data_IF_856627250144
#
_entry.id   IF_856627250144
#
_cell.length_a   1.000
_cell.length_b   1.000
_cell.length_c   1.000
_cell.angle_alpha   90.00
_cell.angle_beta   90.00
_cell.angle_gamma   90.00
#
_symmetry.space_group_name_H-M   'P 1'
#
loop_
_entity.id
_entity.type
_entity.pdbx_description
1 polymer ?
#
# COMPACT_ATOMS: atom_id res chain seq x y z
N UNK A 1 -5.11 -2.61 -33.22
CA UNK A 1 -4.43 -2.88 -34.33
C UNK A 1 -2.53 -2.71 -33.76
N UNK A 2 -1.98 -3.88 -32.96
CA UNK A 2 -0.68 -3.23 -32.52
C UNK A 2 0.14 -4.36 -33.68
N UNK A 3 0.98 -3.22 -33.96
CA UNK A 3 2.60 -3.71 -34.76
C UNK A 3 3.73 -4.59 -33.59
N UNK A 4 3.88 -6.07 -34.07
CA UNK A 4 4.88 -6.82 -33.34
C UNK A 4 5.98 -6.52 -34.09
N UNK A 5 6.50 -5.39 -34.04
CA UNK A 5 8.16 -5.39 -34.70
C UNK A 5 8.61 -6.92 -34.30
N UNK A 6 9.10 -7.56 -35.52
CA UNK A 6 10.00 -8.60 -35.56
C UNK A 6 11.32 -7.98 -35.44
N UNK A 7 12.29 -7.83 -34.33
CA UNK A 7 13.60 -7.25 -34.34
C UNK A 7 14.29 -8.58 -34.93
N UNK A 8 14.73 -8.48 -36.40
CA UNK A 8 15.88 -9.07 -37.00
C UNK A 8 16.66 -9.26 -36.48
N UNK A 9 17.89 -10.14 -36.12
CA UNK A 9 18.98 -10.35 -35.43
C UNK A 9 19.92 -10.69 -36.99
N UNK A 10 19.98 -9.43 -37.02
CA UNK A 10 21.25 -9.83 -37.93
C UNK A 10 22.96 -9.93 -37.78
N UNK A 11 22.97 -11.36 -38.11
CA UNK A 11 24.20 -12.11 -37.88
C UNK A 11 25.10 -11.21 -38.51
N UNK A 12 25.73 -10.44 -38.13
CA UNK A 12 27.23 -9.46 -39.02
C UNK A 12 28.18 -10.78 -38.55
N UNK A 13 28.07 -11.08 -39.51
CA UNK A 13 29.44 -12.03 -40.37
C UNK A 13 30.56 -10.85 -40.75
N UNK A 14 31.17 -10.85 -40.00
CA UNK A 14 32.48 -10.17 -40.25
C UNK A 14 33.44 -11.77 -40.95
N UNK A 15 33.84 -11.45 -41.85
CA UNK A 15 34.88 -12.26 -42.68
C UNK A 15 36.09 -11.36 -42.61
N UNK A 16 36.90 -11.78 -41.59
CA UNK A 16 38.87 -11.61 -41.62
C UNK A 16 39.31 -12.56 -42.56
N UNK A 17 39.75 -12.61 -43.30
CA UNK A 17 40.46 -12.87 -43.97
C UNK A 17 41.67 -13.53 -43.47
N UNK A 18 41.86 -15.10 -42.88
CA UNK A 18 43.09 -15.55 -42.87
C UNK A 18 43.07 -16.73 -41.36
N UNK A 19 42.15 -16.61 -40.54
CA UNK A 19 41.48 -17.71 -39.80
C UNK A 19 40.69 -18.23 -39.04
N UNK A 20 39.81 -18.95 -40.04
CA UNK A 20 38.15 -19.75 -39.37
C UNK A 20 39.07 -20.22 -37.55
N UNK A 21 38.03 -19.61 -36.46
CA UNK A 21 38.95 -19.77 -35.58
C UNK A 21 37.49 -20.22 -35.15
N UNK A 22 37.78 -21.80 -35.30
CA UNK A 22 36.48 -22.33 -34.41
C UNK A 22 36.12 -22.75 -33.53
N UNK A 23 35.10 -21.89 -32.69
CA UNK A 23 35.06 -22.19 -31.37
C UNK A 23 34.36 -23.62 -31.23
N UNK A 24 35.07 -24.46 -29.90
CA UNK A 24 34.46 -25.68 -29.76
C UNK A 24 33.13 -26.05 -29.37
N UNK A 25 32.37 -26.91 -29.52
CA UNK A 25 31.29 -26.59 -29.05
C UNK A 25 30.79 -26.44 -27.61
N UNK A 26 31.92 -26.95 -27.02
CA UNK A 26 31.98 -27.28 -25.48
C UNK A 26 31.49 -25.68 -24.94
N UNK A 27 32.70 -24.39 -25.52
CA UNK A 27 32.23 -23.41 -24.91
C UNK A 27 31.24 -22.41 -25.11
N UNK A 28 30.64 -22.78 -26.53
CA UNK A 28 29.17 -22.24 -26.76
C UNK A 28 28.12 -22.89 -26.06
N UNK A 29 27.86 -24.14 -25.53
CA UNK A 29 27.59 -24.38 -24.74
C UNK A 29 27.23 -24.13 -23.10
N UNK A 30 28.31 -23.66 -22.98
CA UNK A 30 29.18 -22.81 -21.70
C UNK A 30 28.14 -21.71 -21.69
N UNK A 31 28.41 -20.60 -22.77
CA UNK A 31 27.89 -19.24 -23.08
C UNK A 31 26.42 -19.50 -23.35
N UNK A 32 25.74 -20.43 -23.61
CA UNK A 32 24.29 -20.74 -23.92
C UNK A 32 23.76 -21.23 -22.38
N UNK A 33 23.90 -21.97 -21.70
CA UNK A 33 24.14 -22.17 -20.21
C UNK A 33 23.65 -20.84 -19.47
N UNK A 34 25.25 -19.98 -19.48
CA UNK A 34 25.48 -18.95 -18.73
C UNK A 34 24.30 -17.55 -18.97
N UNK A 35 23.81 -17.64 -20.26
CA UNK A 35 22.77 -16.57 -20.71
C UNK A 35 21.23 -17.08 -20.26
N UNK A 36 21.73 -18.06 -20.29
CA UNK A 36 20.02 -18.76 -20.28
C UNK A 36 19.62 -18.77 -18.08
N UNK A 37 20.65 -18.91 -17.31
CA UNK A 37 21.29 -19.28 -15.65
C UNK A 37 20.68 -17.63 -15.55
N UNK A 38 21.22 -16.51 -16.10
CA UNK A 38 21.18 -15.52 -16.61
C UNK A 38 19.74 -14.60 -16.34
N UNK A 39 19.16 -15.48 -17.59
CA UNK A 39 17.77 -14.67 -18.02
C UNK A 39 17.18 -15.20 -16.36
N UNK A 40 16.87 -16.58 -16.32
CA UNK A 40 15.93 -17.35 -15.31
C UNK A 40 15.85 -16.11 -13.85
N UNK A 41 17.10 -16.07 -13.67
CA UNK A 41 17.62 -15.23 -12.03
C UNK A 41 17.20 -14.04 -12.35
N UNK A 42 16.88 -13.37 -13.64
CA UNK A 42 16.43 -11.65 -13.92
C UNK A 42 14.48 -11.83 -13.89
N UNK A 43 14.18 -13.29 -14.24
CA UNK A 43 12.97 -12.99 -14.25
C UNK A 43 12.46 -13.71 -12.84
N UNK A 44 13.32 -14.89 -11.81
CA UNK A 44 12.70 -14.87 -10.34
C UNK A 44 12.96 -13.45 -10.19
N UNK A 45 13.89 -12.49 -10.19
CA UNK A 45 13.74 -11.37 -9.53
C UNK A 45 12.67 -10.32 -10.01
N UNK A 46 12.07 -10.36 -11.08
CA UNK A 46 10.46 -9.56 -11.42
C UNK A 46 9.97 -9.94 -10.49
N UNK A 47 9.61 -11.41 -10.41
CA UNK A 47 8.62 -12.11 -10.14
C UNK A 47 8.39 -12.10 -8.72
N UNK A 48 9.78 -12.24 -7.63
CA UNK A 48 9.98 -11.88 -6.49
C UNK A 48 9.19 -10.14 -6.13
N UNK A 49 9.79 -9.42 -6.84
CA UNK A 49 9.38 -8.07 -7.18
C UNK A 49 7.53 -7.74 -6.93
N UNK A 50 7.01 -8.45 -8.25
CA UNK A 50 5.53 -8.33 -8.45
C UNK A 50 4.68 -9.22 -6.95
N UNK A 51 5.54 -10.36 -6.51
CA UNK A 51 4.88 -10.31 -5.24
C UNK A 51 4.70 -10.02 -3.86
N UNK A 52 6.18 -9.07 -3.51
CA UNK A 52 5.97 -8.55 -2.82
C UNK A 52 5.01 -6.58 -2.89
N UNK A 53 5.23 -6.19 -3.99
CA UNK A 53 3.88 -5.67 -4.56
C UNK A 53 2.46 -5.71 -4.18
N UNK A 54 2.44 -7.06 -4.14
CA UNK A 54 1.21 -7.63 -4.28
C UNK A 54 1.11 -7.79 -2.53
N UNK A 55 1.83 -8.51 -1.63
CA UNK A 55 1.84 -8.45 -0.84
C UNK A 55 1.57 -6.89 0.29
N UNK A 56 2.26 -5.88 -0.08
CA UNK A 56 2.16 -4.79 0.14
C UNK A 56 0.85 -4.24 0.09
N UNK A 57 0.11 -3.89 -1.08
CA UNK A 57 -1.49 -3.70 -1.58
C UNK A 57 -1.82 -4.29 -0.85
N UNK A 58 -1.69 -5.76 -0.15
CA UNK A 58 -2.72 -6.70 0.49
C UNK A 58 -2.58 -6.03 2.19
N UNK A 59 -1.76 -5.80 2.45
CA UNK A 59 -1.07 -5.24 3.54
C UNK A 59 -1.91 -4.08 3.59
N UNK A 60 -1.90 -2.48 2.33
CA UNK A 60 -2.97 -0.98 2.55
C UNK A 60 -4.46 -1.63 2.76
N UNK A 61 -4.78 -2.72 2.13
CA UNK A 61 -6.07 -2.68 1.84
C UNK A 61 -6.69 -3.55 3.20
N UNK A 62 -5.72 -4.48 3.80
CA UNK A 62 -5.76 -4.96 5.57
C UNK A 62 -6.21 -3.80 6.41
N UNK A 63 -5.51 -2.46 6.30
CA UNK A 63 -5.54 -1.45 6.96
C UNK A 63 -6.15 -0.72 7.44
N UNK A 64 -7.41 -0.72 5.71
CA UNK A 64 -8.95 -0.30 5.83
C UNK A 64 -9.54 -1.08 6.49
N UNK A 65 -9.81 -2.67 5.99
CA UNK A 65 -10.56 -3.87 6.69
C UNK A 65 -10.45 -3.58 8.45
N UNK A 66 -9.36 -3.84 8.78
CA UNK A 66 -9.25 -3.49 10.04
C UNK A 66 -9.67 -2.53 11.05
N UNK A 67 -10.05 -1.47 10.47
CA UNK A 67 -10.38 0.20 10.40
C UNK A 67 -11.76 0.34 10.41
N UNK A 68 -12.22 -0.23 9.64
CA UNK A 68 -13.85 -0.11 9.19
C UNK A 68 -14.45 -1.01 10.08
N UNK A 69 -13.92 -2.19 10.26
CA UNK A 69 -14.46 -3.44 11.21
C UNK A 69 -14.47 -3.11 12.62
N UNK A 70 -13.60 -2.14 13.13
CA UNK A 70 -12.92 -2.28 14.50
C UNK A 70 -11.87 -2.72 15.48
N UNK A 71 -11.77 -3.93 14.47
CA UNK A 71 -10.53 -4.80 14.78
C UNK A 71 -9.32 -4.22 14.83
N UNK A 72 -8.87 -3.11 16.08
CA UNK A 72 -7.75 -2.47 16.28
C UNK A 72 -6.60 -3.26 16.33
N UNK A 73 -6.72 -4.78 17.04
CA UNK A 73 -5.67 -6.15 17.58
C UNK A 73 -5.16 -5.68 15.96
N UNK A 74 -5.69 -6.22 14.89
CA UNK A 74 -5.45 -6.54 13.67
C UNK A 74 -4.86 -5.75 12.92
N UNK A 75 -5.42 -4.22 13.04
CA UNK A 75 -4.99 -3.45 12.77
C UNK A 75 -3.57 -2.95 13.20
N UNK A 76 -3.30 -2.98 14.58
CA UNK A 76 -2.35 -2.97 15.39
C UNK A 76 -0.93 -3.80 15.00
N UNK A 77 -1.18 -5.41 14.44
CA UNK A 77 -0.39 -6.31 13.99
C UNK A 77 0.19 -5.78 12.69
N UNK A 78 -0.48 -4.79 11.80
CA UNK A 78 0.16 -4.32 10.56
C UNK A 78 1.51 -3.42 10.67
N UNK A 79 2.07 -2.86 11.99
CA UNK A 79 2.76 -2.08 12.47
C UNK A 79 4.28 -3.00 12.81
N UNK A 80 5.38 -2.54 12.46
CA UNK A 80 6.87 -3.20 13.11
C UNK A 80 6.48 -3.27 14.61
N UNK A 81 7.67 -3.51 15.33
CA UNK A 81 7.50 -3.72 17.04
C UNK A 81 7.93 -1.91 17.64
N UNK A 82 8.51 -1.07 16.28
CA UNK A 82 8.98 0.29 16.67
C UNK A 82 8.39 0.85 15.85
N UNK A 83 7.21 0.70 15.16
CA UNK A 83 5.93 1.08 14.47
C UNK A 83 5.54 2.73 14.80
N UNK A 84 5.21 3.26 13.63
CA UNK A 84 4.25 5.01 13.92
C UNK A 84 3.31 5.22 13.09
N UNK A 85 2.51 6.17 13.92
CA UNK A 85 1.32 6.55 12.74
C UNK A 85 1.15 7.89 13.08
N UNK A 86 0.67 9.04 12.34
CA UNK A 86 0.46 10.01 12.03
C UNK A 86 -0.52 10.44 11.47
N UNK A 87 -1.65 11.78 11.74
CA UNK A 87 -2.64 12.21 11.11
C UNK A 87 -3.87 12.80 11.79
N UNK A 88 -4.94 12.86 11.53
CA UNK A 88 -5.49 14.03 12.41
C UNK A 88 -6.38 13.69 13.53
N UNK A 89 -6.24 11.97 13.91
CA UNK A 89 -6.18 12.21 15.09
C UNK A 89 -4.83 12.49 16.26
N UNK A 90 -3.65 12.41 15.56
CA UNK A 90 -2.23 13.15 16.19
C UNK A 90 -1.35 11.72 16.16
N UNK A 91 -0.11 11.74 16.49
CA UNK A 91 0.90 11.16 16.03
C UNK A 91 0.80 9.87 17.79
N UNK A 92 1.52 9.06 17.50
CA UNK A 92 1.78 7.62 18.02
C UNK A 92 2.88 7.41 17.66
N UNK A 93 3.79 6.46 18.64
CA UNK A 93 4.82 5.43 18.25
C UNK A 93 5.13 4.81 19.34
N UNK A 94 5.85 3.56 19.11
CA UNK A 94 6.60 2.30 20.33
C UNK A 94 5.24 1.12 19.87
N UNK A 95 4.78 1.11 18.92
CA UNK A 95 4.84 0.18 17.69
C UNK A 95 2.97 -0.69 18.51
N UNK A 96 2.35 -1.89 17.87
CA UNK A 96 1.91 -1.98 17.77
C UNK A 96 0.94 -2.14 19.51
N UNK A 97 1.14 -2.08 20.47
CA UNK A 97 0.65 -1.93 22.00
C UNK A 97 0.09 -0.16 21.75
N UNK A 98 1.24 0.54 21.15
CA UNK A 98 1.14 1.97 21.49
C UNK A 98 -0.18 2.09 20.76
N UNK A 99 0.22 1.88 19.45
CA UNK A 99 -0.89 1.83 18.37
C UNK A 99 -2.31 1.93 18.31
N UNK A 100 -2.57 0.15 19.49
CA UNK A 100 -3.31 -0.13 19.86
C UNK A 100 -4.72 0.60 20.93
N UNK A 101 -3.65 1.11 21.65
CA UNK A 101 -4.34 1.96 23.15
C UNK A 101 -4.53 2.92 22.29
N UNK A 102 -3.54 3.94 21.46
CA UNK A 102 -4.33 5.49 20.80
C UNK A 102 -5.42 5.39 19.62
N UNK A 103 -5.35 3.79 19.28
CA UNK A 103 -6.50 3.92 18.46
C UNK A 103 -7.83 3.65 18.98
N UNK A 104 -7.78 3.06 20.00
CA UNK A 104 -8.93 2.42 20.94
C UNK A 104 -9.20 3.71 21.68
N UNK A 105 -8.59 4.40 22.43
CA UNK A 105 -9.38 5.74 22.81
C UNK A 105 -9.38 7.01 22.22
N UNK A 106 -9.32 6.80 20.72
CA UNK A 106 -9.40 8.24 20.25
C UNK A 106 -10.79 7.45 19.12
N UNK A 107 -10.95 6.27 18.82
CA UNK A 107 -11.97 5.84 18.04
C UNK A 107 -13.01 4.44 18.21
N UNK A 108 -12.08 3.61 19.42
CA UNK A 108 -12.97 2.71 19.83
C UNK A 108 -14.23 3.01 20.04
N UNK A 109 -14.63 4.26 20.81
CA UNK A 109 -15.85 4.63 20.91
C UNK A 109 -16.64 4.12 22.07
N UNK A 110 -15.80 3.41 22.95
CA UNK A 110 -16.09 3.21 24.74
C UNK A 110 -15.68 4.15 25.32
N UNK A 111 -15.47 5.37 25.57
CA UNK A 111 -15.70 5.71 27.10
C UNK A 111 -16.75 5.49 27.54
N UNK A 112 -16.38 4.47 28.68
CA UNK A 112 -17.36 3.81 29.37
C UNK A 112 -18.38 3.49 29.29
N UNK A 113 -18.66 2.14 28.77
CA UNK A 113 -19.89 1.63 27.96
C UNK A 113 -20.50 2.31 27.17
N UNK A 114 -20.26 3.29 26.12
CA UNK A 114 -20.97 3.73 25.21
C UNK A 114 -21.07 2.65 24.11
N UNK A 115 -21.90 2.73 23.19
CA UNK A 115 -22.03 1.66 21.55
C UNK A 115 -21.30 2.42 20.76
N UNK A 116 -20.36 2.04 20.02
CA UNK A 116 -19.57 2.40 19.11
C UNK A 116 -20.37 3.44 18.27
N UNK A 117 -20.10 4.69 18.42
CA UNK A 117 -20.76 5.56 17.84
C UNK A 117 -21.18 5.52 15.71
N UNK A 118 -20.67 4.40 15.45
CA UNK A 118 -20.57 4.53 14.14
C UNK A 118 -20.59 2.87 13.92
N UNK A 119 -21.71 2.15 13.67
CA UNK A 119 -21.63 0.59 13.99
C UNK A 119 -21.27 0.05 12.62
N UNK A 120 -21.01 -0.95 12.60
CA UNK A 120 -20.15 -1.83 11.39
C UNK A 120 -21.34 -1.79 10.38
N UNK A 121 -20.30 -1.17 9.73
CA UNK A 121 -21.14 -1.32 7.60
C UNK A 121 -21.88 0.31 7.68
N UNK A 122 -21.28 1.16 8.61
CA UNK A 122 -22.31 2.58 8.10
C UNK A 122 -20.82 3.36 8.14
N UNK A 123 -19.55 2.59 7.56
CA UNK A 123 -18.23 3.64 7.44
C UNK A 123 -17.37 2.63 6.35
N UNK A 124 -17.01 2.90 5.51
CA UNK A 124 -15.99 2.65 4.76
C UNK A 124 -14.56 3.74 4.05
N UNK A 125 -13.14 3.29 4.57
CA UNK A 125 -12.36 3.57 3.99
C UNK A 125 -11.62 2.56 2.25
N UNK A 126 -12.10 4.06 1.62
CA UNK A 126 -12.04 3.10 0.17
C UNK A 126 -10.57 3.46 0.09
N UNK A 127 -9.38 2.63 -0.51
CA UNK A 127 -8.36 2.52 -0.91
C UNK A 127 -8.18 2.23 -2.15
N UNK A 128 -6.82 3.59 -3.08
CA UNK A 128 -6.59 3.55 -4.30
C UNK A 128 -5.36 3.90 -4.81
N UNK A 129 -4.65 4.04 -5.80
CA UNK A 129 -3.98 4.41 -6.38
C UNK A 129 -2.76 4.42 -6.05
N UNK A 130 -2.36 3.23 -5.75
CA UNK A 130 -1.63 2.58 -4.96
C UNK A 130 -0.14 2.95 -5.70
N UNK A 131 1.25 3.87 -5.36
CA UNK A 131 2.20 3.83 -5.88
C UNK A 131 3.47 3.10 -4.78
N UNK A 132 3.72 2.04 -5.42
CA UNK A 132 4.52 1.15 -4.31
C UNK A 132 6.09 0.86 -4.81
N UNK A 133 7.09 1.35 -4.34
CA UNK A 133 8.57 1.27 -4.62
C UNK A 133 9.21 0.28 -3.73
N UNK A 134 10.02 -0.70 -4.24
CA UNK A 134 10.28 -1.92 -2.97
C UNK A 134 11.87 -1.54 -3.81
N UNK A 135 12.61 -2.16 -2.22
CA UNK A 135 14.14 -1.74 -2.62
C UNK A 135 14.46 -2.94 -1.72
N UNK A 136 14.98 -4.60 -1.86
CA UNK A 136 15.20 -5.15 -1.11
C UNK A 136 14.13 -5.53 0.01
N UNK A 137 14.65 -5.27 1.64
CA UNK A 137 13.63 -5.65 2.38
C UNK A 137 13.02 -4.23 3.37
N UNK A 138 13.11 -2.84 1.90
CA UNK A 138 12.33 -1.70 2.80
C UNK A 138 11.39 -1.72 1.31
N UNK A 139 10.59 -0.71 1.94
CA UNK A 139 9.60 0.36 0.35
C UNK A 139 9.11 1.34 1.58
N UNK A 140 8.38 2.17 -0.20
CA UNK A 140 7.65 3.14 -0.11
C UNK A 140 6.67 3.09 -0.62
N UNK A 141 5.02 3.55 -0.07
CA UNK A 141 3.84 3.58 -0.67
C UNK A 141 3.45 4.90 -0.34
N UNK A 142 2.83 5.18 -1.42
CA UNK A 142 1.82 6.49 -1.05
C UNK A 142 0.48 5.56 -1.66
N UNK A 143 -1.04 6.11 -1.68
CA UNK A 143 -2.33 5.74 -1.39
C UNK A 143 -3.25 6.99 -1.45
N UNK A 144 -4.37 6.61 -1.81
CA UNK A 144 -5.13 7.72 -2.19
C UNK A 144 -6.77 7.25 -0.83
N UNK A 145 -7.04 7.71 -0.39
CA UNK A 145 -7.92 7.00 0.67
C UNK A 145 -9.31 8.02 0.47
N UNK A 146 -10.71 7.46 0.63
CA UNK A 146 -11.77 7.91 1.06
C UNK A 146 -12.41 7.25 2.16
N UNK A 147 -12.94 8.25 3.17
CA UNK A 147 -14.05 8.07 4.08
C UNK A 147 -15.57 8.24 3.94
N UNK A 148 -16.01 7.11 3.67
CA UNK A 148 -17.26 7.35 3.14
C UNK A 148 -18.52 6.47 4.55
N UNK A 149 -19.22 7.64 5.11
CA UNK A 149 -20.17 7.25 6.16
C UNK A 149 -21.50 7.97 6.13
N UNK A 150 -22.13 7.48 6.54
CA UNK A 150 -23.43 7.50 6.50
C UNK A 150 -24.35 8.25 7.95
N UNK A 151 -23.58 8.71 9.00
CA UNK A 151 -23.92 9.02 10.25
C UNK A 151 -24.15 10.71 10.08
N UNK A 152 -23.94 11.19 8.53
CA UNK A 152 -24.35 12.90 8.45
C UNK A 152 -24.91 12.62 7.24
N UNK A 153 -25.69 11.85 6.38
CA UNK A 153 -26.42 11.30 5.24
C UNK A 153 -25.17 10.83 4.51
N UNK A 154 -26.08 9.82 3.56
CA UNK A 154 -24.93 9.01 3.00
C UNK A 154 -23.55 9.77 2.32
N UNK A 155 -22.51 9.91 1.89
CA UNK A 155 -21.23 10.61 1.41
C UNK A 155 -20.08 10.46 1.58
N UNK A 156 -18.95 10.98 0.52
CA UNK A 156 -17.68 11.10 1.14
C UNK A 156 -18.20 12.48 2.54
N UNK A 157 -16.96 11.79 3.69
CA UNK A 157 -16.97 12.96 4.51
C UNK A 157 -15.43 13.18 4.59
N UNK A 158 -14.43 12.92 4.29
CA UNK A 158 -12.96 12.88 3.77
C UNK A 158 -12.82 12.26 2.69
N UNK A 159 -11.35 13.09 2.47
CA UNK A 159 -10.58 12.36 1.44
C UNK A 159 -9.03 12.96 0.93
N UNK A 160 -8.03 12.04 1.12
CA UNK A 160 -6.36 12.42 1.60
C UNK A 160 -5.89 11.30 0.74
N UNK A 161 -4.56 11.29 1.70
CA UNK A 161 -3.48 10.60 1.22
C UNK A 161 -3.07 9.72 2.15
N UNK A 162 -2.22 8.64 1.56
CA UNK A 162 -0.85 7.84 2.82
C UNK A 162 0.20 8.20 2.17
N UNK A 163 1.23 8.20 3.09
CA UNK A 163 2.39 8.19 2.75
C UNK A 163 3.19 7.78 3.88
N UNK A 164 3.38 6.18 3.39
CA UNK A 164 4.08 5.48 4.01
C UNK A 164 5.42 4.59 3.94
N UNK A 165 6.33 4.54 5.12
CA UNK A 165 7.37 3.49 5.02
C UNK A 165 7.51 1.80 5.88
N UNK A 166 7.69 0.96 5.07
CA UNK A 166 7.39 -0.03 4.77
C UNK A 166 8.24 -1.10 5.42
N UNK A 167 8.81 -2.08 5.76
CA UNK A 167 10.12 -2.87 6.20
C UNK A 167 9.93 -4.52 6.12
N UNK A 168 10.22 -5.60 6.24
CA UNK A 168 10.29 -6.75 5.79
C UNK A 168 10.77 -6.97 7.32
N UNK A 169 9.48 -7.38 8.38
CA UNK A 169 10.17 -7.65 9.55
C UNK A 169 9.71 -9.19 9.30
N UNK A 170 10.50 -10.04 10.04
CA UNK A 170 10.12 -11.59 9.61
C UNK A 170 9.94 -12.22 8.65
N UNK A 171 9.89 -11.70 8.03
CA UNK A 171 9.07 -12.21 6.12
C UNK A 171 8.17 -11.71 5.98
N UNK A 172 7.59 -10.71 6.90
CA UNK A 172 6.37 -9.97 6.51
C UNK A 172 6.20 -8.99 6.63
N UNK A 173 5.77 -8.24 5.57
CA UNK A 173 5.50 -6.99 5.21
C UNK A 173 4.97 -5.83 6.37
N UNK A 174 5.42 -5.10 6.95
CA UNK A 174 4.59 -3.87 7.84
C UNK A 174 4.74 -2.52 7.54
N UNK A 175 4.12 -2.29 8.16
CA UNK A 175 4.18 -0.17 8.25
C UNK A 175 5.71 0.38 9.56
N UNK A 176 6.74 0.75 8.81
CA UNK A 176 7.49 0.91 9.75
C UNK A 176 7.14 2.35 10.21
N UNK A 177 6.40 3.33 9.70
CA UNK A 177 5.62 4.49 9.64
C UNK A 177 4.48 4.53 8.55
N UNK A 178 3.50 5.42 9.13
CA UNK A 178 2.40 5.60 8.22
C UNK A 178 1.97 7.10 8.45
N UNK A 179 1.62 7.99 7.58
CA UNK A 179 1.25 9.26 7.77
C UNK A 179 -0.11 9.69 7.03
N UNK A 180 -1.36 9.91 7.35
CA UNK A 180 -2.58 10.04 6.81
C UNK A 180 -2.47 11.85 6.83
N UNK A 181 -3.16 12.14 5.26
CA UNK A 181 -3.42 13.30 5.46
C UNK A 181 -4.72 13.78 4.95
N UNK A 182 -5.44 14.56 5.47
CA UNK A 182 -6.83 15.17 5.06
C UNK A 182 -6.80 16.00 3.79
N UNK A 183 -6.90 15.46 2.68
CA UNK A 183 -6.67 16.37 1.89
C UNK A 183 -7.99 16.93 0.82
N UNK A 184 -9.00 16.65 1.62
CA UNK A 184 -10.39 16.96 1.72
C UNK A 184 -11.35 16.73 2.62
N UNK A 185 -12.03 17.69 3.07
CA UNK A 185 -13.12 17.61 4.06
C UNK A 185 -14.01 18.17 4.06
N UNK A 186 -15.25 17.62 4.40
CA UNK A 186 -16.34 17.87 3.96
C UNK A 186 -16.45 18.71 4.95
N UNK A 187 -17.45 19.79 4.23
CA UNK A 187 -18.32 21.21 5.14
C UNK A 187 -18.74 20.99 6.36
N UNK A 188 -18.71 21.40 7.31
CA UNK A 188 -19.71 21.48 8.90
C UNK A 188 -21.07 21.16 8.11
N UNK A 189 -21.83 20.04 8.61
CA UNK A 189 -23.06 20.40 8.10
C UNK A 189 -24.04 22.04 8.47
N UNK A 190 -24.67 22.31 7.48
CA UNK A 190 -25.18 23.74 7.94
C UNK A 190 -26.08 23.67 9.55
N UNK A 191 -25.84 24.43 10.22
CA UNK A 191 -26.61 25.06 11.59
C UNK A 191 -27.83 24.88 10.86
N UNK A 192 -28.92 24.27 11.47
CA UNK A 192 -30.31 24.10 11.34
C UNK A 192 -30.52 25.71 11.25
N UNK A 193 -30.79 26.44 10.60
CA UNK A 193 -30.81 28.27 10.31
C UNK A 193 -32.42 27.94 11.02
N UNK A 194 -32.41 28.55 12.83
CA UNK A 194 -33.53 28.48 13.82
C UNK A 194 -34.55 29.06 13.05
N UNK A 195 -35.78 28.24 13.55
CA UNK A 195 -37.20 28.36 13.21
C UNK A 195 -37.25 29.00 14.27
N UNK A 196 -36.99 30.66 13.91
CA UNK A 196 -37.91 31.87 14.67
C UNK A 196 -39.25 31.91 14.35
N UNK A 197 -40.13 31.08 15.31
CA UNK A 197 -42.08 30.97 15.29
C UNK A 197 -41.78 32.71 15.61
N UNK A 198 -42.04 32.95 14.42
CA UNK A 198 -42.86 34.75 15.08
C UNK A 198 -44.41 34.23 15.33
N UNK A 199 -44.86 34.26 16.34
CA UNK A 199 -45.90 34.60 17.08
C UNK A 199 -46.37 35.55 17.24
N UNK A 200 -47.65 36.22 16.25
CA UNK A 200 -48.72 37.31 16.78
C UNK A 200 -50.13 36.58 16.42
#
# INVERSE_FOLDING_TARGET
>A
MYHIARRHVLLASVVILGACITVPPVVVEAQQRRESETTVAALAAKVKRFEDMQQIADLLNEYGRALDTRDFKAYAALFTKDGSWSGGLGTVTGGPQAIYDFMTSRIGGGGRGGTPTIGFGSTYHIMSNFKIEVNGDTATATSRWTFVSAARGPGIQVAGRYEDRLVREDGVWKFKSRQAFNDVTAPPPASAAGSSSNSR
#
